data_IF_191509883193
#
_entry.id   IF_191509883193
#
_cell.length_a   1.000
_cell.length_b   1.000
_cell.length_c   1.000
_cell.angle_alpha   90.00
_cell.angle_beta   90.00
_cell.angle_gamma   90.00
#
_symmetry.space_group_name_H-M   'P 1'
#
loop_
_entity.id
_entity.type
_entity.pdbx_description
1 polymer ?
#
# COMPACT_ATOMS: atom_id res chain seq x y z
N UNK A 1 13.65 6.07 -21.00
CA UNK A 1 13.85 7.37 -20.21
C UNK A 1 13.81 6.57 -18.65
N UNK A 2 14.70 7.21 -18.23
CA UNK A 2 14.08 6.29 -16.26
C UNK A 2 13.06 6.96 -15.93
N UNK A 3 12.17 6.61 -14.98
CA UNK A 3 11.18 7.58 -14.12
C UNK A 3 11.50 8.17 -13.16
N UNK A 4 11.31 9.62 -13.06
CA UNK A 4 11.94 10.41 -12.26
C UNK A 4 10.57 11.00 -11.63
N UNK A 5 10.52 10.98 -10.37
CA UNK A 5 9.28 12.25 -9.24
C UNK A 5 10.12 13.27 -8.24
N UNK A 6 9.38 14.08 -7.89
CA UNK A 6 10.09 15.31 -6.89
C UNK A 6 9.44 14.45 -5.60
N UNK A 7 9.98 14.60 -4.80
CA UNK A 7 10.02 14.04 -3.39
C UNK A 7 10.04 15.62 -2.70
N UNK A 8 9.38 15.58 -2.03
CA UNK A 8 9.48 16.83 -0.96
C UNK A 8 9.19 16.38 0.70
N UNK A 9 9.79 16.54 1.82
CA UNK A 9 9.88 16.43 3.23
C UNK A 9 9.75 17.68 3.88
N UNK A 10 8.70 18.05 4.52
CA UNK A 10 8.24 19.06 5.30
C UNK A 10 8.79 18.15 6.81
N UNK A 11 9.97 18.94 6.96
CA UNK A 11 10.34 18.80 8.90
C UNK A 11 9.98 19.94 9.85
N UNK A 12 9.92 19.74 11.20
CA UNK A 12 9.92 21.17 11.64
C UNK A 12 11.15 21.49 11.91
N UNK A 13 12.54 21.55 11.02
CA UNK A 13 13.55 22.36 11.01
C UNK A 13 13.71 22.92 10.04
N UNK A 14 13.94 21.82 8.96
CA UNK A 14 14.23 21.87 7.51
C UNK A 14 12.88 21.38 6.34
N UNK A 15 12.84 21.36 5.77
CA UNK A 15 12.13 21.29 4.85
C UNK A 15 13.27 20.83 3.00
N UNK A 16 13.00 19.63 3.39
CA UNK A 16 13.41 18.69 1.79
C UNK A 16 13.23 18.66 0.69
N UNK A 17 13.93 18.50 -0.59
CA UNK A 17 13.34 18.35 -1.90
C UNK A 17 14.14 17.56 -2.32
N UNK A 18 14.06 16.30 -3.24
CA UNK A 18 14.88 15.83 -3.95
C UNK A 18 14.06 15.23 -5.82
N UNK A 19 15.17 15.48 -6.69
CA UNK A 19 14.15 14.29 -7.98
C UNK A 19 14.75 13.02 -7.21
N UNK A 20 14.04 11.93 -7.62
CA UNK A 20 13.83 10.81 -6.99
C UNK A 20 13.76 9.90 -8.01
N UNK A 21 14.54 8.75 -8.87
CA UNK A 21 14.59 8.18 -9.58
C UNK A 21 13.00 7.17 -9.25
N UNK A 22 12.74 5.97 -9.94
CA UNK A 22 11.94 4.87 -9.53
C UNK A 22 12.78 3.74 -9.08
N UNK A 23 14.06 3.90 -8.94
CA UNK A 23 15.05 3.06 -8.15
C UNK A 23 15.08 3.67 -6.02
N UNK A 24 14.81 4.50 -6.06
CA UNK A 24 15.03 5.72 -5.46
C UNK A 24 16.16 6.17 -4.76
N UNK A 25 16.68 6.37 -6.05
CA UNK A 25 18.51 7.42 -6.02
C UNK A 25 18.27 8.48 -6.26
N UNK A 26 18.63 9.31 -5.25
CA UNK A 26 18.72 10.77 -5.40
C UNK A 26 19.51 11.26 -6.65
N UNK A 27 18.93 12.14 -7.47
CA UNK A 27 19.66 13.03 -8.72
C UNK A 27 19.79 14.31 -8.19
N UNK A 28 19.24 14.89 -7.46
CA UNK A 28 19.24 16.24 -7.46
C UNK A 28 18.69 16.48 -5.59
N UNK A 29 18.97 17.39 -5.12
CA UNK A 29 18.51 17.32 -3.88
C UNK A 29 18.52 19.11 -2.86
N UNK A 30 17.49 20.15 -2.52
CA UNK A 30 17.66 20.81 -2.13
C UNK A 30 17.16 20.93 -0.76
N UNK A 31 17.60 21.72 0.17
CA UNK A 31 17.46 22.02 1.99
C UNK A 31 17.25 23.23 1.72
N UNK A 32 16.03 23.88 3.17
CA UNK A 32 15.97 25.11 3.04
C UNK A 32 15.51 25.30 4.70
N UNK A 33 15.64 26.17 5.27
CA UNK A 33 14.90 26.15 6.73
C UNK A 33 13.40 25.96 6.61
N UNK A 34 12.51 25.45 7.55
CA UNK A 34 11.21 25.63 7.63
C UNK A 34 10.24 26.70 8.25
N UNK A 35 9.73 27.91 7.22
CA UNK A 35 9.16 28.60 7.76
C UNK A 35 8.08 28.38 8.92
N UNK A 36 7.82 29.44 9.65
CA UNK A 36 6.95 29.58 10.52
C UNK A 36 5.53 29.47 10.28
N UNK A 37 5.89 30.58 9.20
CA UNK A 37 4.44 30.86 8.63
C UNK A 37 3.77 29.32 7.33
N UNK A 38 3.00 29.22 7.30
CA UNK A 38 2.25 28.16 6.56
C UNK A 38 2.38 28.65 5.00
N UNK A 39 1.98 29.84 4.74
CA UNK A 39 1.80 30.19 3.57
C UNK A 39 3.08 30.34 3.18
N UNK A 40 4.32 31.13 3.53
CA UNK A 40 5.47 31.05 3.05
C UNK A 40 6.32 29.46 3.35
N UNK A 41 5.60 28.34 4.09
CA UNK A 41 6.56 27.59 3.56
C UNK A 41 5.69 26.83 2.51
N UNK A 42 4.58 27.07 2.17
CA UNK A 42 3.90 26.02 0.97
C UNK A 42 4.50 26.87 -0.59
N UNK A 43 4.83 28.66 0.12
CA UNK A 43 5.48 28.93 -1.60
C UNK A 43 7.29 28.68 -1.63
N UNK A 44 7.79 28.51 -0.68
CA UNK A 44 8.80 27.77 -0.26
C UNK A 44 8.80 26.04 -0.98
N UNK A 45 8.29 25.34 -0.81
CA UNK A 45 8.15 24.01 -1.37
C UNK A 45 7.56 24.06 -2.91
N UNK A 46 6.87 25.49 -3.34
CA UNK A 46 6.51 25.36 -4.62
C UNK A 46 7.90 25.82 -5.39
N UNK A 47 8.97 26.80 -4.83
CA UNK A 47 9.76 27.21 -5.46
C UNK A 47 11.10 26.20 -5.33
N UNK A 48 11.23 25.20 -4.45
CA UNK A 48 12.22 24.12 -4.64
C UNK A 48 11.42 23.39 -5.72
N UNK A 49 10.19 23.08 -5.41
CA UNK A 49 10.12 21.85 -6.91
C UNK A 49 9.90 22.00 -8.13
N UNK A 50 9.50 23.69 -8.46
CA UNK A 50 10.07 24.30 -9.77
C UNK A 50 11.13 24.12 -10.28
N UNK A 51 12.58 24.30 -9.18
CA UNK A 51 14.02 24.23 -9.25
C UNK A 51 13.80 22.88 -9.60
N UNK A 52 13.59 21.84 -9.35
CA UNK A 52 13.70 20.88 -9.83
C UNK A 52 13.04 19.89 -10.67
N UNK A 53 12.10 20.66 -11.34
CA UNK A 53 10.77 20.31 -12.26
C UNK A 53 11.51 20.26 -13.55
N UNK A 54 11.50 18.77 -14.16
CA UNK A 54 11.93 18.84 -15.53
C UNK A 54 10.51 17.88 -16.20
N UNK A 55 10.69 18.16 -17.56
CA UNK A 55 9.95 17.13 -18.53
C UNK A 55 9.77 15.77 -18.28
N UNK A 56 10.59 14.64 -17.51
CA UNK A 56 10.47 13.64 -17.21
C UNK A 56 10.12 13.03 -15.92
N UNK A 57 9.63 14.60 -14.93
CA UNK A 57 9.05 14.28 -13.73
C UNK A 57 7.93 14.13 -14.27
N UNK A 58 7.18 12.88 -13.23
CA UNK A 58 5.89 12.23 -13.20
C UNK A 58 4.49 12.62 -12.10
N UNK A 59 5.27 13.18 -11.12
CA UNK A 59 4.77 13.97 -9.88
C UNK A 59 5.20 14.21 -8.75
N UNK A 60 4.93 14.77 -7.76
CA UNK A 60 5.38 15.22 -6.49
C UNK A 60 4.68 14.29 -5.34
N UNK A 61 5.18 13.56 -4.61
CA UNK A 61 5.29 13.65 -3.25
C UNK A 61 5.34 14.25 -2.43
N UNK A 62 4.84 14.71 -1.29
CA UNK A 62 5.23 15.69 -0.05
C UNK A 62 4.53 14.71 1.23
N UNK A 63 5.94 14.31 2.12
CA UNK A 63 5.63 14.34 3.29
C UNK A 63 5.50 15.31 4.31
N UNK A 64 4.31 15.41 4.84
CA UNK A 64 3.69 16.01 5.58
C UNK A 64 3.65 16.14 6.64
N UNK A 65 4.31 17.32 8.25
CA UNK A 65 4.15 16.88 9.55
C UNK A 65 2.35 16.78 9.96
N UNK A 66 2.38 15.87 10.33
CA UNK A 66 1.18 15.32 11.70
C UNK A 66 0.35 14.73 10.85
N UNK A 67 -1.00 15.11 10.66
CA UNK A 67 -2.02 14.59 10.13
C UNK A 67 -2.41 14.03 8.83
N UNK A 68 -2.47 13.50 8.28
CA UNK A 68 -3.27 13.61 6.43
C UNK A 68 -4.13 12.40 6.41
N UNK A 69 -5.14 13.16 5.70
CA UNK A 69 -6.27 12.06 5.40
C UNK A 69 -5.57 11.98 3.45
N UNK A 70 -5.59 10.69 3.07
CA UNK A 70 -4.49 10.55 1.95
C UNK A 70 -6.01 10.31 1.10
N UNK A 71 -7.00 9.82 1.54
CA UNK A 71 -8.65 9.71 0.22
C UNK A 71 -9.16 11.32 0.41
N UNK A 72 -9.11 11.96 1.42
CA UNK A 72 -9.62 13.41 0.77
C UNK A 72 -8.58 14.59 0.47
N UNK A 73 -7.22 13.70 0.51
CA UNK A 73 -6.20 14.70 0.39
C UNK A 73 -6.16 15.99 1.26
N UNK A 74 -6.54 16.00 2.63
CA UNK A 74 -6.97 17.04 3.31
C UNK A 74 -5.63 16.95 4.53
N UNK A 75 -4.94 17.91 4.81
CA UNK A 75 -4.58 17.93 6.19
C UNK A 75 -5.37 18.38 7.36
N UNK A 76 -5.03 17.23 7.85
CA UNK A 76 -6.08 17.22 8.84
C UNK A 76 -5.42 17.94 10.68
N UNK A 77 -4.76 17.78 10.71
CA UNK A 77 -3.64 19.16 11.58
C UNK A 77 -2.53 18.90 11.42
N UNK A 78 -1.62 20.06 11.28
CA UNK A 78 -0.08 20.21 11.77
C UNK A 78 0.61 20.05 13.01
N UNK A 79 2.08 19.42 12.72
CA UNK A 79 2.78 19.71 14.51
C UNK A 79 3.14 20.80 14.31
N UNK A 80 4.41 21.26 14.45
CA UNK A 80 5.54 21.86 14.34
C UNK A 80 5.03 23.30 13.05
N UNK A 81 4.69 22.56 12.08
CA UNK A 81 4.30 24.01 10.96
C UNK A 81 2.61 23.54 10.93
N UNK A 82 1.39 24.04 11.06
CA UNK A 82 0.40 23.91 10.45
C UNK A 82 -0.47 24.01 8.98
N UNK A 83 -0.50 23.39 8.39
CA UNK A 83 -1.07 23.50 6.91
C UNK A 83 -2.09 23.01 6.62
N UNK A 84 -3.18 23.10 8.04
CA UNK A 84 -4.70 22.34 7.74
C UNK A 84 -5.33 23.79 7.42
N UNK A 85 -6.56 23.23 6.52
CA UNK A 85 -7.21 24.42 6.08
C UNK A 85 -6.49 25.21 4.67
N UNK A 86 -5.35 24.63 4.20
CA UNK A 86 -4.59 25.11 2.92
C UNK A 86 -5.20 24.12 2.06
N UNK A 87 -5.59 24.71 0.56
CA UNK A 87 -5.64 23.83 -0.42
C UNK A 87 -4.31 23.31 -1.26
N UNK A 88 -3.71 23.10 -0.06
CA UNK A 88 -2.32 22.78 -0.48
C UNK A 88 -1.79 21.92 -1.53
N UNK A 89 -2.50 20.74 -1.99
CA UNK A 89 -2.39 20.31 -2.76
C UNK A 89 -2.80 20.96 -4.47
N UNK A 90 -3.90 21.43 -4.19
CA UNK A 90 -4.34 22.16 -5.92
C UNK A 90 -3.40 23.49 -5.90
N UNK A 91 -3.09 24.03 -4.74
CA UNK A 91 -1.81 24.85 -5.04
C UNK A 91 -0.29 24.38 -5.71
N UNK A 92 0.06 23.80 -5.40
CA UNK A 92 1.03 22.98 -5.94
C UNK A 92 0.81 22.51 -7.27
N UNK A 93 -0.42 21.74 -7.58
CA UNK A 93 -0.60 21.53 -9.16
C UNK A 93 -1.19 22.28 -10.19
N UNK A 94 -1.59 23.39 -9.60
CA UNK A 94 -1.60 24.94 -10.39
C UNK A 94 -0.51 25.31 -10.67
N UNK A 95 0.54 25.55 -9.66
CA UNK A 95 1.59 25.91 -9.76
C UNK A 95 2.82 25.09 -10.65
N UNK A 96 2.63 23.68 -10.55
CA UNK A 96 3.45 23.35 -11.37
C UNK A 96 2.39 22.31 -12.71
N UNK A 97 1.72 22.11 -12.48
CA UNK A 97 0.84 21.47 -13.77
C UNK A 97 1.46 19.53 -13.47
N UNK A 98 1.43 19.11 -12.32
CA UNK A 98 1.70 18.06 -12.15
C UNK A 98 1.21 17.46 -11.06
N UNK A 99 0.75 16.17 -11.16
CA UNK A 99 0.12 15.60 -9.91
C UNK A 99 0.93 15.52 -8.76
N UNK A 100 0.14 15.57 -7.67
CA UNK A 100 0.59 15.94 -6.41
C UNK A 100 0.19 14.65 -5.43
N UNK A 101 0.85 13.93 -4.96
CA UNK A 101 0.34 12.84 -3.46
C UNK A 101 0.99 13.65 -1.94
N UNK A 102 0.21 13.46 -1.22
CA UNK A 102 1.00 14.17 0.22
C UNK A 102 0.16 12.70 1.00
N UNK A 103 0.87 12.43 2.09
CA UNK A 103 1.34 11.87 3.58
C UNK A 103 2.10 11.97 4.28
N UNK A 104 1.31 11.39 5.54
CA UNK A 104 2.15 11.78 6.57
C UNK A 104 3.91 11.31 6.20
N UNK A 105 4.82 11.89 7.13
CA UNK A 105 5.78 12.56 6.87
C UNK A 105 7.02 10.67 6.85
N UNK A 106 6.52 10.55 8.07
CA UNK A 106 6.90 8.98 9.06
C UNK A 106 5.98 8.07 7.86
N UNK A 107 5.26 8.03 7.53
CA UNK A 107 4.56 7.11 6.58
C UNK A 107 5.41 7.22 5.28
N UNK A 108 5.94 8.01 4.61
CA UNK A 108 7.05 8.63 3.86
C UNK A 108 8.57 7.81 4.19
N UNK A 109 8.83 7.84 4.97
CA UNK A 109 9.65 7.10 5.65
C UNK A 109 9.84 6.03 5.68
N UNK A 110 8.56 5.36 5.42
CA UNK A 110 8.33 3.95 5.95
C UNK A 110 8.24 3.33 4.36
N UNK A 111 7.68 4.13 3.47
CA UNK A 111 7.63 3.80 1.94
C UNK A 111 9.22 3.38 1.64
N UNK A 112 10.20 4.64 1.91
CA UNK A 112 11.32 4.46 1.55
C UNK A 112 11.70 2.97 2.26
N UNK A 113 11.98 2.92 3.58
CA UNK A 113 12.50 1.93 4.20
C UNK A 113 11.82 0.25 3.72
N UNK A 114 10.62 0.25 3.42
CA UNK A 114 10.10 -1.08 2.69
C UNK A 114 10.66 -1.25 1.05
N UNK A 115 10.84 -0.15 0.64
CA UNK A 115 11.16 -0.48 -0.94
C UNK A 115 12.51 -0.58 -1.09
N UNK A 116 13.56 0.12 -0.29
CA UNK A 116 15.14 0.06 -0.48
C UNK A 116 15.86 -0.05 0.36
N UNK A 117 14.72 -0.16 1.61
CA UNK A 117 15.75 0.21 3.04
C UNK A 117 15.78 -1.10 4.22
N UNK A 118 15.80 -0.68 4.92
CA UNK A 118 15.98 -1.64 6.62
C UNK A 118 14.79 -2.81 6.29
N UNK A 119 13.19 -2.38 5.82
CA UNK A 119 12.27 -3.04 6.02
C UNK A 119 12.04 -3.59 4.59
N UNK A 120 12.68 -3.78 3.57
CA UNK A 120 12.83 -4.38 2.46
C UNK A 120 12.59 -6.02 2.24
N UNK A 121 10.98 -6.27 1.91
CA UNK A 121 11.22 -7.91 1.68
C UNK A 121 9.90 -8.11 2.86
N UNK A 122 9.41 -6.98 4.05
CA UNK A 122 8.72 -7.66 5.02
C UNK A 122 7.40 -7.25 4.80
N UNK A 123 5.99 -7.03 4.78
CA UNK A 123 4.84 -6.79 4.83
C UNK A 123 3.91 -6.37 5.63
N UNK A 124 4.15 -6.49 7.12
CA UNK A 124 3.76 -5.87 7.92
C UNK A 124 4.57 -5.80 9.18
N UNK A 125 4.85 -3.88 9.38
CA UNK A 125 6.07 -3.32 9.96
C UNK A 125 5.49 -2.15 10.39
N UNK A 126 5.99 -1.59 11.55
CA UNK A 126 5.92 -0.79 12.30
C UNK A 126 7.13 0.05 12.26
N UNK A 127 7.14 1.21 12.35
CA UNK A 127 8.26 2.38 12.46
C UNK A 127 7.94 3.52 13.37
N UNK A 128 9.20 3.78 14.49
CA UNK A 128 9.03 4.80 15.25
C UNK A 128 9.86 5.56 14.28
N UNK A 129 9.72 6.82 14.23
CA UNK A 129 10.76 8.12 13.37
C UNK A 129 11.36 8.91 15.13
N UNK A 130 12.55 9.05 15.48
CA UNK A 130 13.33 9.40 16.52
C UNK A 130 13.90 10.67 16.73
N UNK A 131 13.60 11.85 16.42
CA UNK A 131 14.16 12.83 16.70
C UNK A 131 13.77 14.12 17.73
N UNK A 132 13.58 15.70 17.29
CA UNK A 132 12.89 16.25 17.94
C UNK A 132 11.64 15.93 18.55
N UNK A 133 11.10 15.48 18.13
CA UNK A 133 9.83 14.20 18.62
C UNK A 133 9.96 12.73 18.47
N UNK A 134 8.46 12.01 18.80
CA UNK A 134 8.17 10.85 17.86
C UNK A 134 7.39 10.71 17.02
N UNK A 135 7.09 10.33 15.86
CA UNK A 135 6.76 10.11 15.07
C UNK A 135 6.78 8.35 14.83
N UNK A 136 5.67 7.92 14.04
CA UNK A 136 5.37 6.32 13.58
C UNK A 136 4.55 6.64 12.37
N UNK A 137 4.90 5.52 11.75
CA UNK A 137 3.76 4.55 10.73
C UNK A 137 3.39 3.46 10.75
N UNK A 138 2.30 2.86 10.14
CA UNK A 138 2.46 1.06 9.96
C UNK A 138 2.23 0.31 8.33
N UNK A 139 2.83 -0.63 8.51
CA UNK A 139 2.36 -1.00 6.97
C UNK A 139 1.68 -2.40 7.00
N UNK A 140 0.63 -2.65 6.85
CA UNK A 140 0.32 -4.16 6.54
C UNK A 140 -0.57 -4.19 5.05
N UNK A 141 -0.23 -5.49 5.34
CA UNK A 141 -0.10 -6.03 3.19
C UNK A 141 1.06 -5.75 2.63
N UNK A 142 1.69 -4.97 3.02
CA UNK A 142 2.97 -3.89 2.43
C UNK A 142 2.44 -2.77 1.83
N UNK A 143 1.52 -2.26 2.68
CA UNK A 143 1.04 -1.04 2.40
C UNK A 143 0.69 -0.24 3.29
N UNK A 144 0.73 1.39 3.63
CA UNK A 144 0.85 2.01 4.62
C UNK A 144 -0.80 1.72 5.38
N UNK A 145 -0.94 1.75 6.50
CA UNK A 145 -2.00 1.61 7.38
C UNK A 145 -2.42 2.66 7.89
N UNK A 146 -3.79 3.13 6.77
CA UNK A 146 -4.19 4.78 7.34
C UNK A 146 -5.61 4.50 8.08
N UNK A 147 -5.79 3.56 8.79
CA UNK A 147 -6.80 3.29 9.51
C UNK A 147 -8.71 4.03 8.85
N UNK A 148 -8.98 4.83 10.06
CA UNK A 148 -9.86 5.56 9.71
C UNK A 148 -9.64 7.15 8.61
N UNK A 149 -8.31 7.03 8.80
CA UNK A 149 -7.65 8.42 8.29
C UNK A 149 -6.47 8.55 8.63
N UNK A 150 -6.16 8.19 9.69
CA UNK A 150 -4.49 9.00 10.50
C UNK A 150 -4.08 8.08 10.72
N UNK A 151 -4.29 6.61 11.14
CA UNK A 151 -3.58 5.70 11.74
C UNK A 151 -1.97 5.80 12.04
N UNK A 152 -1.00 5.20 12.91
CA UNK A 152 0.25 5.41 12.75
C UNK A 152 1.14 6.62 14.08
N UNK A 153 -0.08 7.45 14.79
CA UNK A 153 0.32 8.03 15.41
C UNK A 153 1.26 7.87 16.79
N UNK A 154 2.15 6.75 16.73
CA UNK A 154 2.54 6.01 17.62
C UNK A 154 3.74 6.68 18.78
N UNK A 155 4.00 7.67 18.33
CA UNK A 155 4.58 8.58 19.17
C UNK A 155 3.50 8.92 20.92
N UNK A 156 2.71 9.11 20.69
CA UNK A 156 1.44 9.60 21.35
C UNK A 156 1.09 7.84 21.87
N UNK A 157 1.50 7.06 22.01
CA UNK A 157 1.22 5.78 23.13
C UNK A 157 1.62 6.17 24.79
N UNK A 158 0.82 6.08 25.54
CA UNK A 158 0.86 6.47 26.36
C UNK A 158 1.71 5.30 27.23
N UNK A 159 2.62 5.16 27.83
CA UNK A 159 3.67 4.50 28.36
C UNK A 159 3.21 4.90 29.91
N UNK A 160 2.96 6.04 30.79
CA UNK A 160 2.96 6.58 31.89
C UNK A 160 1.67 6.97 32.23
N UNK A 161 0.62 7.05 33.21
CA UNK A 161 -0.47 7.93 33.28
C UNK A 161 -0.13 9.17 33.92
N UNK A 162 0.69 8.91 34.60
CA UNK A 162 1.35 9.57 35.78
C UNK A 162 2.30 11.10 34.74
N UNK A 163 2.22 10.90 33.98
CA UNK A 163 3.89 11.33 32.61
C UNK A 163 3.68 12.96 32.48
N UNK A 164 4.37 13.75 31.48
CA UNK A 164 4.35 14.85 31.44
C UNK A 164 3.33 15.23 30.87
N UNK A 165 2.60 16.28 30.50
CA UNK A 165 2.14 16.62 29.49
C UNK A 165 2.64 16.96 27.83
N UNK A 166 1.73 15.82 27.12
CA UNK A 166 2.33 16.14 25.79
C UNK A 166 1.67 16.79 24.85
N UNK A 167 2.12 17.70 24.12
CA UNK A 167 1.30 18.83 23.14
C UNK A 167 -0.20 18.30 22.07
N UNK A 168 -0.35 16.81 22.25
CA UNK A 168 -1.26 16.19 21.87
C UNK A 168 -2.76 16.59 22.40
N UNK A 169 -2.33 16.95 23.91
CA UNK A 169 -3.38 17.22 24.44
C UNK A 169 -3.48 15.95 25.72
N UNK A 170 -2.82 14.52 25.49
CA UNK A 170 -3.03 13.44 26.44
C UNK A 170 -1.83 14.03 27.61
N UNK A 171 -1.23 13.04 28.32
CA UNK A 171 0.19 12.97 29.48
C UNK A 171 0.08 11.79 29.56
N UNK A 172 1.80 11.88 29.70
CA UNK A 172 2.59 10.54 29.20
C UNK A 172 2.61 9.48 28.18
N UNK A 173 2.64 10.08 26.81
CA UNK A 173 2.62 9.94 25.39
C UNK A 173 4.37 9.54 25.67
N UNK A 174 4.84 8.25 25.10
CA UNK A 174 6.55 7.62 25.02
C UNK A 174 7.29 8.94 24.03
N UNK A 175 6.68 10.00 23.67
CA UNK A 175 7.52 11.23 23.01
C UNK A 175 8.29 11.80 24.13
N UNK A 176 7.10 11.59 25.30
CA UNK A 176 7.83 12.99 26.67
C UNK A 176 8.71 12.44 27.02
N UNK A 177 9.11 10.99 26.85
CA UNK A 177 10.44 10.76 27.12
C UNK A 177 10.93 9.86 26.79
N UNK A 178 10.86 9.80 25.95
CA UNK A 178 12.13 8.79 25.04
C UNK A 178 12.44 9.29 23.18
N UNK A 179 12.15 10.75 23.18
CA UNK A 179 12.14 11.80 22.21
C UNK A 179 13.66 12.40 22.38
N UNK A 180 14.40 12.99 21.10
CA UNK A 180 15.28 13.92 21.42
C UNK A 180 15.19 15.39 22.35
N UNK A 181 13.89 15.35 22.50
CA UNK A 181 14.21 16.60 23.72
C UNK A 181 13.80 15.99 24.56
N UNK A 182 13.26 14.87 25.10
CA UNK A 182 13.01 14.22 26.30
C UNK A 182 14.60 13.98 27.02
N UNK A 183 15.58 13.11 25.67
CA UNK A 183 16.65 12.98 26.14
C UNK A 183 17.50 14.30 26.73
N UNK A 184 17.14 15.26 25.98
CA UNK A 184 18.11 16.58 26.03
C UNK A 184 17.80 17.18 27.51
N UNK A 185 16.43 17.06 27.99
CA UNK A 185 15.85 16.96 29.79
C UNK A 185 16.65 16.31 30.56
N UNK A 186 16.68 15.17 30.31
CA UNK A 186 17.63 13.95 31.13
C UNK A 186 18.98 13.71 31.18
N UNK A 187 19.69 14.35 30.01
CA UNK A 187 20.97 15.08 30.13
C UNK A 187 20.88 16.27 31.48
N UNK A 188 20.33 17.41 30.94
CA UNK A 188 20.50 18.52 31.89
C UNK A 188 20.00 18.02 33.43
N UNK A 189 18.85 17.45 33.70
CA UNK A 189 18.55 16.97 34.84
C UNK A 189 20.00 16.37 35.79
N UNK A 190 20.87 14.73 35.02
CA UNK A 190 21.58 14.19 34.99
C UNK A 190 22.57 15.51 35.71
N UNK A 191 23.07 16.51 35.30
CA UNK A 191 24.28 17.53 35.76
C UNK A 191 25.34 16.68 34.55
N UNK A 192 25.32 15.87 34.13
CA UNK A 192 26.41 15.84 33.12
C UNK A 192 27.00 16.77 32.30
N UNK A 193 28.23 17.22 31.83
CA UNK A 193 28.43 18.16 31.37
C UNK A 193 28.92 17.44 29.93
N UNK A 194 28.34 17.04 29.27
CA UNK A 194 28.02 16.34 27.68
C UNK A 194 26.96 17.11 26.93
N UNK A 195 27.44 17.23 26.18
CA UNK A 195 26.30 17.57 24.79
C UNK A 195 25.83 16.51 23.62
N UNK A 196 26.57 15.27 23.13
CA UNK A 196 25.85 14.63 22.53
C UNK A 196 25.78 13.18 23.26
N UNK A 197 24.21 12.41 22.72
CA UNK A 197 24.22 10.95 23.41
C UNK A 197 25.12 10.11 22.48
N UNK A 198 26.25 10.37 22.22
CA UNK A 198 27.08 9.62 21.91
C UNK A 198 28.18 9.55 23.19
N UNK A 199 28.47 10.87 23.74
CA UNK A 199 29.66 10.56 25.01
C UNK A 199 29.04 10.12 26.44
N UNK A 200 27.31 10.24 26.48
CA UNK A 200 26.63 9.01 27.07
C UNK A 200 26.87 8.04 26.82
N UNK A 201 27.00 7.23 26.06
CA UNK A 201 26.93 5.83 25.40
C UNK A 201 28.41 5.79 26.05
N UNK A 202 29.57 6.34 25.58
CA UNK A 202 30.80 6.07 26.01
C UNK A 202 31.34 5.95 27.44
N UNK A 203 30.55 6.90 28.58
CA UNK A 203 30.03 6.75 29.69
C UNK A 203 29.85 6.15 30.03
N UNK A 204 28.76 5.40 29.64
CA UNK A 204 27.67 4.44 29.63
C UNK A 204 28.88 2.92 29.90
N UNK A 205 29.32 3.04 28.92
CA UNK A 205 30.40 1.61 28.49
C UNK A 205 31.39 1.55 29.50
N UNK A 206 31.82 2.62 30.30
CA UNK A 206 32.95 2.70 31.09
C UNK A 206 32.54 2.73 32.46
N UNK A 207 31.32 2.41 32.64
CA UNK A 207 30.48 1.57 34.00
C UNK A 207 30.47 3.41 34.76
N UNK A 208 29.78 4.54 34.31
CA UNK A 208 29.31 5.32 34.66
C UNK A 208 28.00 5.45 34.99
N UNK A 209 27.19 5.06 36.43
CA UNK A 209 26.30 4.84 36.77
C UNK A 209 25.35 6.06 36.31
N UNK A 210 25.52 7.43 36.28
CA UNK A 210 24.79 8.58 35.96
C UNK A 210 24.08 8.06 34.04
N UNK A 211 25.37 8.23 33.48
CA UNK A 211 24.93 7.75 32.49
C UNK A 211 23.93 6.50 31.49
N UNK A 212 24.63 5.71 31.94
CA UNK A 212 23.60 4.35 32.44
C UNK A 212 21.88 4.43 32.68
N UNK A 213 21.68 5.04 34.07
CA UNK A 213 20.53 6.27 34.18
C UNK A 213 20.06 7.07 33.38
N UNK A 214 20.76 7.50 32.55
CA UNK A 214 20.24 8.70 31.17
C UNK A 214 19.30 7.83 29.98
N UNK A 215 20.65 6.94 29.57
CA UNK A 215 20.10 5.75 28.83
C UNK A 215 18.55 4.74 29.44
N UNK A 216 18.50 4.62 30.26
CA UNK A 216 17.68 3.94 31.42
C UNK A 216 16.40 4.45 30.92
N UNK A 217 15.83 5.90 31.40
CA UNK A 217 15.29 6.42 31.94
C UNK A 217 14.64 7.42 30.19
N UNK A 218 15.37 7.21 29.57
CA UNK A 218 15.10 7.19 27.71
C UNK A 218 14.92 6.07 26.84
N UNK A 219 15.14 5.28 27.39
CA UNK A 219 15.01 3.85 26.41
C UNK A 219 13.62 2.60 27.28
N UNK A 220 13.53 3.01 28.25
CA UNK A 220 12.43 2.21 29.33
C UNK A 220 11.06 2.23 28.64
N UNK A 221 11.05 3.76 28.33
CA UNK A 221 9.35 3.87 27.87
C UNK A 221 9.51 3.59 26.42
N UNK A 222 10.25 3.89 26.14
CA UNK A 222 10.42 3.20 24.37
C UNK A 222 10.21 2.36 24.47
N UNK A 223 10.75 0.92 25.23
CA UNK A 223 10.36 -0.61 25.59
C UNK A 223 9.20 -0.72 25.47
N UNK A 224 8.06 0.21 26.70
CA UNK A 224 6.92 0.20 26.80
C UNK A 224 5.99 0.23 25.87
N UNK A 225 6.36 1.50 24.97
CA UNK A 225 5.70 1.65 23.55
C UNK A 225 5.80 0.66 22.49
N UNK A 226 6.96 -0.43 22.26
CA UNK A 226 6.76 -1.05 21.52
C UNK A 226 6.78 -2.43 21.68
N UNK A 227 6.63 -2.78 22.92
CA UNK A 227 5.80 -3.85 23.89
C UNK A 227 3.73 -3.38 22.84
N UNK A 228 3.68 -2.44 23.39
CA UNK A 228 2.35 -1.99 23.00
C UNK A 228 1.60 -2.00 21.68
N UNK A 229 2.98 -1.97 20.59
CA UNK A 229 2.79 -2.31 19.18
C UNK A 229 2.49 -3.23 18.76
N UNK A 230 3.53 -4.20 19.83
CA UNK A 230 3.22 -5.93 19.44
C UNK A 230 2.45 -6.27 19.68
N UNK A 231 1.98 -6.67 20.87
CA UNK A 231 0.87 -6.84 21.15
C UNK A 231 -0.47 -5.98 20.62
N UNK A 232 -0.72 -5.55 19.87
CA UNK A 232 -1.57 -4.63 18.67
C UNK A 232 -1.52 -4.95 17.39
N UNK A 233 -0.34 -5.09 17.07
CA UNK A 233 -0.02 -5.01 15.33
C UNK A 233 0.74 -6.15 15.50
N UNK A 234 0.94 -7.15 16.02
CA UNK A 234 1.70 -8.29 15.36
C UNK A 234 2.71 -8.10 14.59
N UNK A 235 3.65 -6.92 13.89
CA UNK A 235 4.54 -6.70 13.15
C UNK A 235 5.12 -7.85 13.08
N UNK A 236 5.78 -7.99 11.99
CA UNK A 236 7.17 -8.84 11.51
C UNK A 236 8.34 -8.33 12.13
N UNK A 237 8.44 -7.25 12.01
CA UNK A 237 10.13 -6.08 12.39
C UNK A 237 9.09 -4.96 13.21
N UNK A 238 10.00 -4.47 13.67
CA UNK A 238 9.77 -3.12 14.49
C UNK A 238 11.41 -2.02 13.92
N UNK A 239 11.00 -1.01 13.11
CA UNK A 239 11.92 -0.16 12.57
C UNK A 239 11.66 0.80 13.62
N UNK A 240 13.46 1.52 13.71
CA UNK A 240 13.62 2.74 14.32
C UNK A 240 14.44 3.46 13.40
N UNK A 241 13.76 4.61 13.20
CA UNK A 241 14.34 5.52 12.49
C UNK A 241 14.82 7.31 12.99
N UNK A 242 14.53 7.70 12.16
CA UNK A 242 15.11 9.57 12.52
C UNK A 242 16.53 9.81 13.10
N UNK A 243 16.52 10.94 13.19
CA UNK A 243 18.04 10.94 13.83
C UNK A 243 18.91 10.62 15.17
N UNK A 244 17.71 9.71 15.82
CA UNK A 244 18.35 9.24 16.79
C UNK A 244 17.41 7.52 16.63
N UNK A 245 17.40 6.98 15.41
CA UNK A 245 17.07 5.80 15.43
C UNK A 245 18.33 4.93 15.85
N UNK A 246 18.90 4.89 15.40
CA UNK A 246 20.49 4.22 15.66
C UNK A 246 20.61 4.38 17.03
N UNK A 247 20.18 5.01 17.73
CA UNK A 247 20.87 5.19 19.16
C UNK A 247 20.00 4.66 19.45
N UNK A 248 18.59 4.38 19.51
CA UNK A 248 17.62 4.22 20.36
C UNK A 248 17.95 2.89 20.38
N UNK A 249 17.89 2.17 18.94
CA UNK A 249 18.53 0.62 18.74
C UNK A 249 19.15 -0.10 19.47
N UNK A 250 20.37 0.61 20.00
CA UNK A 250 21.37 0.48 20.50
C UNK A 250 21.03 0.41 22.18
N UNK A 251 20.32 1.58 22.28
CA UNK A 251 19.92 1.58 24.10
C UNK A 251 18.84 0.58 24.34
N UNK A 252 18.19 0.13 23.27
CA UNK A 252 17.09 -1.39 23.36
C UNK A 252 18.01 -2.51 23.83
N UNK A 253 18.86 -2.18 23.30
CA UNK A 253 20.11 -3.70 23.33
C UNK A 253 19.97 -4.88 24.77
N UNK A 254 19.80 -3.59 26.07
CA UNK A 254 20.50 -3.95 27.15
C UNK A 254 18.81 -4.52 27.60
N UNK A 255 17.67 -4.12 27.14
CA UNK A 255 16.18 -3.87 27.65
C UNK A 255 15.39 -4.95 26.93
N UNK A 256 15.75 -6.25 26.98
CA UNK A 256 14.54 -7.86 26.20
C UNK A 256 13.42 -7.11 26.62
N UNK A 257 12.77 -8.15 25.64
CA UNK A 257 11.09 -7.92 26.03
C UNK A 257 10.70 -8.94 27.75
N UNK A 258 10.07 -7.85 28.28
CA UNK A 258 9.27 -8.23 29.42
C UNK A 258 8.26 -10.01 29.78
N UNK A 259 8.08 -9.79 28.44
CA UNK A 259 7.54 -11.37 28.02
C UNK A 259 7.68 -11.78 26.29
N UNK A 260 8.02 -13.47 26.36
CA UNK A 260 8.32 -14.08 24.66
C UNK A 260 7.03 -14.38 24.49
N UNK A 261 6.07 -13.26 24.73
CA UNK A 261 4.30 -13.64 23.42
C UNK A 261 4.78 -12.89 22.46
N UNK A 262 5.40 -11.96 22.80
CA UNK A 262 5.03 -10.46 21.53
C UNK A 262 6.76 -10.27 21.32
N UNK A 263 7.57 -10.67 20.53
CA UNK A 263 9.32 -9.87 20.02
C UNK A 263 9.54 -10.17 18.66
N UNK A 264 8.81 -9.02 17.99
CA UNK A 264 9.11 -8.77 16.86
C UNK A 264 10.82 -8.49 16.66
N UNK A 265 11.05 -8.17 15.76
CA UNK A 265 12.53 -7.56 15.59
C UNK A 265 12.81 -6.44 15.16
N UNK A 266 13.82 -6.05 16.65
CA UNK A 266 13.73 -4.50 16.78
C UNK A 266 15.16 -3.77 15.75
N UNK A 267 14.68 -3.44 14.65
CA UNK A 267 16.12 -3.19 13.66
C UNK A 267 16.18 -1.55 13.76
N UNK A 268 17.49 -0.86 13.15
CA UNK A 268 17.71 0.22 12.79
C UNK A 268 17.43 0.65 11.56
N UNK A 269 16.58 1.59 11.22
CA UNK A 269 16.38 1.94 9.62
C UNK A 269 17.48 2.35 8.83
N UNK A 270 17.36 2.23 7.54
CA UNK A 270 18.95 2.36 6.45
C UNK A 270 19.01 3.42 6.01
N UNK A 271 18.23 4.36 5.31
CA UNK A 271 17.87 5.56 4.85
C UNK A 271 17.81 7.08 5.93
N UNK A 272 18.18 6.93 7.07
CA UNK A 272 18.27 8.15 8.11
C UNK A 272 17.87 9.10 7.40
N UNK A 273 17.93 10.12 7.21
CA UNK A 273 17.66 11.69 7.02
C UNK A 273 17.28 11.78 5.65
N UNK A 274 17.29 10.88 4.97
CA UNK A 274 16.95 11.02 3.16
C UNK A 274 15.49 10.24 3.13
N UNK A 275 15.19 9.43 4.41
CA UNK A 275 14.23 8.09 3.91
C UNK A 275 12.88 8.79 3.95
N UNK A 276 12.66 9.61 4.69
CA UNK A 276 11.37 11.26 4.43
C UNK A 276 11.15 11.36 2.50
N UNK A 277 12.04 11.89 2.01
CA UNK A 277 12.21 12.67 1.04
C UNK A 277 12.69 11.64 0.04
N UNK A 278 12.98 10.47 -0.11
CA UNK A 278 13.17 8.97 -0.57
C UNK A 278 11.94 8.71 -0.80
N UNK A 279 11.07 8.62 0.19
CA UNK A 279 9.76 7.91 0.46
C UNK A 279 9.04 8.23 -0.29
N UNK A 280 8.47 10.02 -0.10
CA UNK A 280 8.34 11.01 -0.79
C UNK A 280 8.53 10.56 -2.36
N UNK A 281 9.37 10.99 -3.65
CA UNK A 281 9.54 10.80 -4.59
C UNK A 281 9.14 8.89 -4.88
N UNK A 282 9.44 7.86 -4.35
CA UNK A 282 8.76 6.88 -4.40
C UNK A 282 7.30 6.34 -4.48
N UNK A 283 6.49 7.67 -3.50
CA UNK A 283 5.15 7.47 -3.21
C UNK A 283 4.31 7.27 -4.81
N UNK A 284 5.21 8.42 -5.93
CA UNK A 284 4.41 8.40 -7.21
C UNK A 284 4.86 7.25 -8.05
N UNK A 285 6.02 6.32 -7.75
CA UNK A 285 5.70 5.40 -8.85
C UNK A 285 4.92 3.83 -8.03
N UNK A 286 4.67 4.39 -6.83
CA UNK A 286 4.10 3.14 -5.98
C UNK A 286 2.53 2.76 -6.24
N UNK A 287 2.23 1.24 -6.54
CA UNK A 287 1.09 1.05 -6.39
C UNK A 287 -0.31 1.34 -6.18
N UNK A 288 0.05 2.22 -5.22
CA UNK A 288 -0.84 3.07 -4.40
C UNK A 288 -1.23 4.44 -4.90
N UNK A 289 0.05 5.24 -5.82
CA UNK A 289 -0.22 6.51 -6.53
C UNK A 289 -0.68 6.14 -7.99
N UNK A 290 -0.54 4.67 -8.21
CA UNK A 290 -1.50 4.13 -8.96
C UNK A 290 -2.87 3.49 -8.71
N UNK A 291 -3.07 3.13 -7.29
CA UNK A 291 -4.09 2.83 -7.06
C UNK A 291 -5.60 3.63 -6.96
N UNK A 292 -5.32 4.43 -8.01
CA UNK A 292 -6.44 5.02 -8.31
C UNK A 292 -7.35 4.70 -9.67
N UNK A 293 -6.72 3.57 -9.91
CA UNK A 293 -7.54 3.02 -10.97
C UNK A 293 -8.10 1.81 -11.19
N UNK A 294 -9.25 1.51 -11.40
CA UNK A 294 -9.92 0.04 -11.10
C UNK A 294 -9.56 -0.99 -12.24
N UNK A 295 -9.50 -2.08 -11.42
CA UNK A 295 -8.62 -3.07 -12.30
C UNK A 295 -9.49 -4.29 -11.91
N UNK A 296 -9.12 -5.15 -13.14
CA UNK A 296 -10.12 -6.54 -13.16
C UNK A 296 -8.85 -7.39 -14.15
N UNK A 297 -9.41 -8.59 -13.43
CA UNK A 297 -8.58 -9.92 -13.40
C UNK A 297 -10.14 -11.12 -14.81
N UNK A 298 -9.53 -10.94 -16.20
CA UNK A 298 -10.22 -11.21 -17.13
C UNK A 298 -10.15 -13.10 -16.86
N UNK A 299 -10.37 -13.98 -16.20
CA UNK A 299 -10.48 -15.26 -16.24
C UNK A 299 -11.07 -16.00 -17.52
N UNK A 300 -10.51 -16.17 -18.75
CA UNK A 300 -11.47 -15.98 -19.44
C UNK A 300 -10.87 -17.71 -19.89
N UNK A 301 -12.26 -18.32 -20.89
CA UNK A 301 -11.80 -19.76 -20.90
C UNK A 301 -13.37 -20.16 -21.71
N UNK A 302 -13.13 -21.07 -22.75
CA UNK A 302 -14.51 -22.31 -22.60
C UNK A 302 -15.05 -22.77 -21.73
N UNK A 303 -16.44 -23.30 -21.97
CA UNK A 303 -17.01 -24.42 -20.83
C UNK A 303 -16.21 -25.62 -20.64
N UNK A 304 -16.06 -25.48 -18.94
CA UNK A 304 -15.23 -26.65 -19.08
C UNK A 304 -13.68 -26.91 -18.66
N UNK A 305 -13.47 -25.24 -19.41
CA UNK A 305 -11.67 -25.07 -18.88
C UNK A 305 -11.39 -25.14 -17.96
N UNK A 306 -12.02 -25.05 -16.82
CA UNK A 306 -11.19 -24.95 -14.97
C UNK A 306 -11.19 -23.25 -14.38
N UNK A 307 -11.79 -22.20 -15.78
CA UNK A 307 -11.82 -20.89 -15.11
C UNK A 307 -12.71 -20.44 -13.67
N UNK A 308 -13.31 -21.43 -12.95
CA UNK A 308 -13.65 -20.96 -11.98
C UNK A 308 -13.23 -21.73 -10.59
N UNK A 309 -12.34 -22.72 -11.06
CA UNK A 309 -10.99 -23.14 -10.29
C UNK A 309 -10.35 -21.92 -10.20
N UNK A 310 -9.48 -21.64 -11.06
CA UNK A 310 -8.54 -20.67 -11.28
C UNK A 310 -9.27 -19.31 -10.47
N UNK A 311 -10.10 -18.84 -10.67
CA UNK A 311 -10.93 -17.93 -9.91
C UNK A 311 -11.23 -18.05 -8.54
N UNK A 312 -11.72 -18.87 -8.16
CA UNK A 312 -11.49 -19.10 -7.02
C UNK A 312 -10.50 -18.92 -6.41
N UNK A 313 -8.98 -20.18 -6.77
CA UNK A 313 -8.11 -20.10 -6.39
C UNK A 313 -7.74 -18.50 -6.35
N UNK A 314 -7.38 -17.83 -7.43
CA UNK A 314 -6.81 -16.62 -7.22
C UNK A 314 -7.70 -15.59 -6.01
N UNK A 315 -8.74 -15.59 -6.12
CA UNK A 315 -10.10 -14.76 -5.09
C UNK A 315 -9.38 -15.25 -3.54
N UNK A 316 -9.17 -16.08 -3.31
CA UNK A 316 -8.88 -16.75 -2.09
C UNK A 316 -7.61 -15.99 -1.16
N UNK A 317 -6.71 -16.00 -2.72
CA UNK A 317 -5.22 -15.53 -2.10
C UNK A 317 -4.99 -13.99 -2.18
N UNK A 318 -5.66 -13.58 -2.86
CA UNK A 318 -5.84 -12.05 -3.18
C UNK A 318 -7.04 -11.19 -2.32
N UNK A 319 -8.47 -12.06 -1.74
CA UNK A 319 -9.42 -11.10 -1.40
C UNK A 319 -9.68 -10.46 -2.29
N UNK A 320 -9.88 -10.72 -3.50
CA UNK A 320 -10.56 -9.60 -4.74
C UNK A 320 -12.01 -10.55 -4.91
N UNK A 321 -13.08 -10.05 -4.72
CA UNK A 321 -14.72 -10.67 -5.19
C UNK A 321 -14.25 -11.07 -6.51
N UNK A 322 -15.18 -12.15 -6.61
CA UNK A 322 -15.33 -12.87 -7.80
C UNK A 322 -16.95 -12.37 -8.43
N UNK A 323 -16.97 -11.90 -9.72
CA UNK A 323 -17.99 -11.91 -10.94
C UNK A 323 -17.97 -12.16 -11.55
N UNK A 324 -18.82 -13.89 -11.91
CA UNK A 324 -19.12 -14.75 -12.54
C UNK A 324 -20.34 -14.49 -13.16
N UNK A 325 -20.42 -15.18 -14.86
CA UNK A 325 -21.69 -15.07 -15.15
C UNK A 325 -22.53 -16.23 -14.78
N UNK A 326 -22.30 -17.38 -13.97
CA UNK A 326 -23.22 -18.04 -13.60
C UNK A 326 -23.60 -17.99 -12.10
N UNK A 327 -22.79 -17.07 -11.83
CA UNK A 327 -23.78 -16.56 -10.31
C UNK A 327 -24.22 -15.05 -10.66
N UNK A 328 -24.52 -15.06 -11.54
CA UNK A 328 -25.83 -13.85 -11.79
C UNK A 328 -26.73 -14.50 -12.22
N UNK A 329 -26.39 -15.19 -13.06
CA UNK A 329 -27.25 -15.83 -14.24
C UNK A 329 -28.43 -17.21 -13.29
N UNK A 330 -27.84 -17.94 -12.61
CA UNK A 330 -27.96 -19.24 -11.96
C UNK A 330 -29.12 -18.25 -10.75
N UNK A 331 -29.28 -17.89 -10.30
CA UNK A 331 -30.53 -17.10 -9.10
C UNK A 331 -31.47 -16.93 -9.99
N UNK A 332 -31.60 -16.34 -10.99
CA UNK A 332 -32.36 -16.16 -11.93
C UNK A 332 -33.17 -17.60 -12.63
N UNK A 333 -32.36 -18.35 -13.25
CA UNK A 333 -32.86 -19.56 -13.80
C UNK A 333 -33.79 -20.53 -12.40
N UNK A 334 -33.39 -19.92 -11.19
CA UNK A 334 -33.97 -20.47 -10.41
C UNK A 334 -35.42 -20.37 -10.23
N UNK A 335 -36.06 -18.71 -10.26
CA UNK A 335 -37.20 -18.50 -10.61
C UNK A 335 -37.95 -18.45 -11.25
N UNK A 336 -37.15 -17.84 -12.45
CA UNK A 336 -37.53 -18.00 -14.11
C UNK A 336 -37.84 -19.43 -14.32
N UNK A 337 -38.86 -19.82 -14.35
CA UNK A 337 -39.11 -21.40 -15.26
C UNK A 337 -38.86 -21.67 -16.37
N UNK A 338 -39.69 -22.86 -17.21
CA UNK A 338 -38.72 -23.12 -18.54
C UNK A 338 -38.54 -22.16 -19.17
N UNK A 339 -37.44 -21.87 -19.77
CA UNK A 339 -36.27 -21.07 -20.04
C UNK A 339 -35.92 -21.26 -21.51
N UNK A 340 -36.75 -20.76 -23.15
CA UNK A 340 -35.94 -21.33 -24.28
C UNK A 340 -34.44 -20.63 -24.47
N UNK A 341 -33.96 -21.27 -25.38
CA UNK A 341 -32.51 -20.96 -25.99
C UNK A 341 -32.06 -19.37 -26.21
N UNK A 342 -33.34 -18.46 -26.45
CA UNK A 342 -33.20 -16.88 -26.81
C UNK A 342 -33.35 -16.45 -25.69
N UNK A 343 -33.87 -16.86 -24.68
CA UNK A 343 -33.75 -16.43 -23.37
C UNK A 343 -32.97 -16.35 -22.57
N UNK A 344 -32.53 -17.84 -22.59
CA UNK A 344 -30.49 -17.92 -22.01
C UNK A 344 -29.67 -16.88 -22.27
N UNK A 345 -29.93 -16.77 -23.66
CA UNK A 345 -28.95 -15.50 -24.53
C UNK A 345 -29.00 -14.58 -24.02
N UNK A 346 -30.25 -14.22 -23.99
CA UNK A 346 -30.97 -12.65 -23.40
C UNK A 346 -30.50 -12.26 -21.76
N UNK A 347 -30.48 -13.27 -21.18
CA UNK A 347 -30.01 -13.46 -19.73
C UNK A 347 -29.03 -13.22 -19.63
N UNK A 348 -27.52 -14.09 -20.55
CA UNK A 348 -26.52 -14.30 -20.35
C UNK A 348 -26.48 -12.53 -20.77
N UNK A 349 -26.48 -11.98 -21.86
CA UNK A 349 -25.86 -10.64 -22.04
C UNK A 349 -26.66 -9.80 -21.19
N UNK A 350 -27.26 -9.37 -20.59
CA UNK A 350 -28.21 -9.00 -19.41
C UNK A 350 -27.43 -9.20 -18.34
N UNK A 351 -26.49 -10.63 -17.66
CA UNK A 351 -25.61 -10.67 -16.82
C UNK A 351 -24.40 -10.12 -17.04
N UNK A 352 -24.33 -10.37 -18.42
CA UNK A 352 -22.47 -9.36 -18.60
C UNK A 352 -22.65 -7.75 -18.70
N UNK A 353 -23.77 -7.21 -18.88
CA UNK A 353 -23.98 -5.75 -18.43
C UNK A 353 -24.23 -5.65 -17.00
N UNK A 354 -24.62 -6.48 -16.25
CA UNK A 354 -25.22 -6.20 -14.72
C UNK A 354 -23.82 -6.86 -13.84
N UNK A 355 -22.45 -7.22 -14.19
CA UNK A 355 -21.37 -7.38 -14.28
C UNK A 355 -20.32 -6.05 -14.15
N UNK A 356 -20.51 -5.77 -15.06
CA UNK A 356 -20.06 -4.38 -15.82
C UNK A 356 -20.47 -2.75 -15.26
N UNK A 357 -21.97 -3.05 -14.83
CA UNK A 357 -22.32 -1.97 -14.49
C UNK A 357 -21.82 -1.82 -12.59
N UNK A 358 -22.02 -3.29 -12.04
CA UNK A 358 -21.25 -3.37 -10.69
C UNK A 358 -19.91 -2.31 -10.38
N UNK A 359 -19.04 -3.11 -11.75
CA UNK A 359 -18.14 -2.88 -11.34
C UNK A 359 -17.73 -0.87 -12.11
N UNK A 360 -18.48 -0.42 -12.77
CA UNK A 360 -18.21 1.09 -12.32
C UNK A 360 -18.98 1.68 -11.69
N UNK A 361 -19.84 1.72 -10.41
CA UNK A 361 -20.13 2.03 -9.20
C UNK A 361 -19.34 1.52 -8.68
N UNK A 362 -18.01 0.34 -8.63
CA UNK A 362 -17.00 0.57 -7.44
C UNK A 362 -16.13 1.89 -7.62
N UNK A 363 -15.78 1.85 -6.23
CA UNK A 363 -14.47 2.90 -5.64
C UNK A 363 -13.15 2.53 -6.55
N UNK A 364 -13.27 4.00 -6.85
CA UNK A 364 -11.15 3.56 -7.48
C UNK A 364 -10.69 2.69 -6.80
N UNK A 365 -9.52 2.12 -7.45
CA UNK A 365 -8.57 0.87 -6.82
C UNK A 365 -9.26 -0.29 -6.50
N UNK A 366 -10.32 -0.58 -6.47
CA UNK A 366 -11.55 -1.67 -6.58
C UNK A 366 -10.48 -2.48 -7.87
N UNK A 367 -10.76 -4.37 -7.32
CA UNK A 367 -9.73 -5.27 -8.19
C UNK A 367 -10.96 -6.22 -7.99
N UNK A 368 -11.36 -6.44 -9.44
CA UNK A 368 -12.62 -7.96 -9.31
C UNK A 368 -11.70 -8.56 -10.36
N UNK A 369 -12.19 -10.03 -10.33
CA UNK A 369 -12.00 -10.95 -11.02
C UNK A 369 -13.07 -11.63 -11.90
N UNK A 370 -13.34 -11.39 -13.14
CA UNK A 370 -14.75 -11.82 -13.84
C UNK A 370 -14.35 -12.91 -14.12
N UNK A 371 -15.36 -14.37 -13.79
CA UNK A 371 -15.32 -15.57 -14.19
C UNK A 371 -16.24 -15.77 -15.87
N UNK A 372 -15.89 -15.92 -16.71
CA UNK A 372 -16.56 -15.85 -18.11
C UNK A 372 -15.79 -16.16 -19.04
N UNK A 373 -16.88 -16.46 -20.13
CA UNK A 373 -16.31 -16.89 -21.52
C UNK A 373 -17.04 -15.89 -22.23
N UNK A 374 -15.92 -15.11 -22.82
CA UNK A 374 -16.44 -13.61 -23.48
C UNK A 374 -16.56 -14.25 -25.00
N UNK A 375 -15.41 -14.96 -25.35
CA UNK A 375 -15.98 -15.54 -26.96
C UNK A 375 -17.69 -15.97 -27.60
N UNK A 376 -18.61 -15.51 -26.82
CA UNK A 376 -20.15 -15.70 -27.20
C UNK A 376 -20.24 -14.57 -27.77
N UNK A 377 -20.10 -13.11 -27.50
CA UNK A 377 -19.86 -11.89 -27.93
C UNK A 377 -18.24 -11.48 -29.05
N UNK A 378 -18.77 -10.27 -29.95
CA UNK A 378 -17.58 -9.66 -30.46
C UNK A 378 -16.70 -8.93 -29.58
N UNK A 379 -15.40 -8.88 -29.74
CA UNK A 379 -14.63 -8.40 -28.99
C UNK A 379 -14.88 -7.45 -28.70
N UNK A 380 -15.43 -6.10 -29.91
CA UNK A 380 -15.82 -4.51 -29.25
C UNK A 380 -16.52 -4.57 -27.87
N UNK A 381 -17.24 -5.56 -28.27
CA UNK A 381 -18.22 -5.47 -26.70
C UNK A 381 -17.96 -5.52 -25.35
N UNK A 382 -16.89 -6.16 -25.62
CA UNK A 382 -15.91 -6.27 -24.39
C UNK A 382 -15.09 -4.82 -23.98
N UNK A 383 -14.16 -4.41 -24.85
CA UNK A 383 -14.03 -3.25 -24.94
C UNK A 383 -14.79 -2.10 -24.69
N UNK A 384 -15.95 -2.05 -25.19
CA UNK A 384 -16.84 -0.94 -24.82
C UNK A 384 -17.31 -0.91 -22.94
N UNK A 385 -17.54 -2.61 -22.71
CA UNK A 385 -17.76 -2.33 -21.40
C UNK A 385 -16.57 -2.03 -20.39
N UNK A 386 -15.25 -2.34 -21.70
CA UNK A 386 -14.25 -1.87 -20.51
C UNK A 386 -14.00 -0.39 -19.70
N UNK A 387 -14.30 0.64 -21.26
CA UNK A 387 -14.25 1.69 -21.49
C UNK A 387 -15.49 1.98 -20.80
N UNK A 388 -16.32 1.89 -20.98
CA UNK A 388 -17.91 2.45 -19.64
C UNK A 388 -17.58 2.46 -18.28
N UNK A 389 -17.26 1.05 -18.32
CA UNK A 389 -16.29 0.75 -16.53
C UNK A 389 -15.52 1.78 -16.18
N UNK A 390 -14.70 2.45 -16.90
CA UNK A 390 -13.47 3.40 -16.35
C UNK A 390 -12.59 2.33 -15.94
N UNK A 391 -11.88 1.10 -16.66
CA UNK A 391 -11.38 0.30 -15.93
C UNK A 391 -9.73 0.87 -16.72
N UNK A 392 -8.67 0.83 -15.27
CA UNK A 392 -7.31 2.01 -15.90
C UNK A 392 -6.40 0.25 -16.31
N UNK A 393 -6.57 -0.81 -15.80
CA UNK A 393 -5.85 -2.16 -15.81
C UNK A 393 -6.72 -3.46 -16.06
N UNK A 394 -6.34 -3.94 -17.51
CA UNK A 394 -7.12 -4.81 -17.27
C UNK A 394 -5.82 -6.36 -18.17
N UNK A 395 -6.26 -7.68 -16.95
CA UNK A 395 -5.15 -8.51 -16.94
C UNK A 395 -6.06 -9.89 -17.70
N UNK A 396 -5.64 -10.96 -18.21
CA UNK A 396 -6.30 -11.86 -19.15
C UNK A 396 -5.47 -13.12 -18.79
N UNK A 397 -6.30 -13.82 -18.07
CA UNK A 397 -5.82 -15.41 -17.96
C UNK A 397 -6.75 -16.22 -18.66
N UNK A 398 -6.06 -16.24 -20.10
CA UNK A 398 -6.58 -17.61 -20.54
C UNK A 398 -6.07 -19.21 -19.92
N UNK A 399 -7.33 -19.51 -19.78
CA UNK A 399 -7.66 -21.20 -18.90
C UNK A 399 -7.37 -21.90 -20.60
N UNK A 400 -6.52 -22.61 -21.27
CA UNK A 400 -6.40 -23.17 -22.01
C UNK A 400 -6.74 -24.74 -21.49
N UNK A 401 -7.56 -25.55 -22.43
CA UNK A 401 -7.49 -26.93 -22.41
C UNK A 401 -7.87 -27.52 -23.78
N UNK A 402 -7.34 -28.51 -23.95
CA UNK A 402 -7.84 -29.36 -24.58
C UNK A 402 -8.90 -29.78 -25.14
N UNK A 403 -10.04 -29.91 -26.44
CA UNK A 403 -11.38 -30.00 -26.66
C UNK A 403 -11.60 -31.81 -25.83
N UNK A 404 -10.79 -32.51 -26.44
CA UNK A 404 -11.03 -34.05 -25.45
C UNK A 404 -11.26 -33.04 -23.87
N UNK A 405 -10.37 -32.91 -23.14
CA UNK A 405 -10.68 -32.62 -21.79
C UNK A 405 -11.11 -31.92 -21.37
N UNK A 406 -12.23 -30.90 -22.31
CA UNK A 406 -13.40 -30.21 -21.83
C UNK A 406 -14.48 -30.46 -21.86
N UNK A 407 -14.64 -31.32 -22.95
CA UNK A 407 -15.96 -32.41 -23.67
C UNK A 407 -16.03 -33.43 -22.10
N UNK A 408 -15.07 -34.11 -21.86
CA UNK A 408 -14.85 -35.39 -20.68
C UNK A 408 -15.25 -34.56 -19.41
N UNK A 409 -14.59 -33.19 -19.04
CA UNK A 409 -15.19 -32.83 -17.45
C UNK A 409 -16.53 -32.06 -17.41
N UNK A 410 -17.45 -31.73 -19.21
CA UNK A 410 -18.32 -31.56 -19.32
C UNK A 410 -19.51 -32.28 -19.00
N UNK A 411 -19.17 -33.65 -20.01
CA UNK A 411 -19.97 -35.21 -19.65
C UNK A 411 -20.45 -35.41 -18.33
N UNK A 412 -19.12 -35.33 -17.54
CA UNK A 412 -19.55 -35.86 -16.43
C UNK A 412 -19.89 -34.86 -15.42
N UNK A 413 -20.34 -33.68 -15.58
CA UNK A 413 -21.17 -33.03 -14.61
C UNK A 413 -22.78 -32.57 -15.18
N UNK A 414 -22.99 -33.56 -15.98
CA UNK A 414 -24.42 -33.39 -16.48
C UNK A 414 -25.45 -33.43 -15.88
N UNK A 415 -25.26 -34.36 -14.74
CA UNK A 415 -26.20 -34.93 -13.64
C UNK A 415 -26.64 -33.69 -12.69
N UNK A 416 -25.74 -32.71 -12.57
CA UNK A 416 -25.80 -31.95 -11.61
C UNK A 416 -25.92 -30.59 -12.03
N UNK A 417 -26.23 -30.64 -13.50
CA UNK A 417 -26.61 -28.92 -14.18
C UNK A 417 -28.36 -28.43 -13.60
N UNK A 418 -28.41 -27.74 -13.38
CA UNK A 418 -29.87 -26.58 -13.57
C UNK A 418 -30.44 -26.75 -14.68
N UNK A 419 -31.46 -27.37 -14.68
CA UNK A 419 -32.41 -26.29 -15.96
C UNK A 419 -32.36 -25.58 -16.83
N UNK A 420 -32.23 -25.91 -18.40
CA UNK A 420 -31.88 -24.75 -19.06
C UNK A 420 -30.87 -24.35 -19.59
N UNK A 421 -29.32 -25.38 -18.99
CA UNK A 421 -28.18 -25.77 -19.64
C UNK A 421 -28.48 -26.80 -20.58
N UNK A 422 -26.99 -26.58 -21.83
CA UNK A 422 -26.94 -27.09 -23.05
C UNK A 422 -26.67 -29.02 -22.45
N UNK A 423 -27.72 -29.52 -22.94
CA UNK A 423 -27.17 -31.09 -22.34
C UNK A 423 -25.71 -32.01 -22.88
N UNK A 424 -26.52 -33.47 -23.67
CA UNK A 424 -25.27 -34.26 -23.98
C UNK A 424 -24.70 -33.81 -25.15
N UNK A 425 -25.88 -33.56 -25.64
CA UNK A 425 -25.61 -33.21 -27.11
C UNK A 425 -24.79 -31.54 -27.75
N UNK A 426 -24.55 -31.22 -27.00
CA UNK A 426 -23.91 -29.42 -26.81
C UNK A 426 -21.77 -30.40 -26.68
N UNK A 427 -22.05 -31.30 -26.42
CA UNK A 427 -20.58 -31.55 -26.08
C UNK A 427 -19.36 -31.94 -27.44
N UNK A 428 -19.81 -32.25 -28.61
CA UNK A 428 -18.90 -32.22 -30.19
C UNK A 428 -19.03 -30.70 -30.00
N UNK A 429 -20.04 -30.21 -29.71
CA UNK A 429 -19.83 -28.38 -30.37
C UNK A 429 -18.62 -27.99 -29.17
N UNK A 430 -18.62 -27.67 -28.09
CA UNK A 430 -18.05 -27.90 -26.70
C UNK A 430 -16.26 -28.30 -26.75
N UNK A 431 -16.12 -29.36 -27.72
CA UNK A 431 -14.74 -29.83 -28.54
C UNK A 431 -14.41 -29.33 -29.42
N UNK A 432 -14.93 -28.64 -30.25
CA UNK A 432 -14.76 -28.20 -31.47
C UNK A 432 -14.39 -26.81 -30.88
N UNK A 433 -15.13 -26.04 -30.13
CA UNK A 433 -14.85 -24.81 -29.68
C UNK A 433 -13.65 -24.62 -28.54
N UNK A 434 -13.54 -25.18 -27.95
CA UNK A 434 -12.09 -25.41 -27.41
C UNK A 434 -11.23 -25.50 -27.68
N UNK A 435 -10.86 -26.55 -28.77
CA UNK A 435 -9.63 -26.54 -30.08
C UNK A 435 -9.70 -25.38 -30.63
N UNK A 436 -10.33 -24.20 -31.34
CA UNK A 436 -10.46 -23.39 -31.79
C UNK A 436 -10.47 -21.81 -31.30
N UNK A 437 -10.83 -22.15 -29.54
CA UNK A 437 -11.02 -20.59 -28.91
C UNK A 437 -9.89 -20.22 -28.68
N UNK A 438 -9.43 -18.85 -28.83
CA UNK A 438 -8.73 -17.73 -28.45
C UNK A 438 -8.82 -16.70 -27.43
N UNK A 439 -7.72 -16.33 -26.51
CA UNK A 439 -8.07 -15.28 -25.76
C UNK A 439 -8.58 -14.15 -26.80
N UNK A 440 -9.06 -13.05 -25.81
CA UNK A 440 -9.88 -11.87 -26.35
C UNK A 440 -8.60 -11.14 -26.91
N UNK A 441 -7.70 -10.95 -25.73
CA UNK A 441 -6.17 -9.94 -26.22
C UNK A 441 -6.60 -8.63 -26.67
N UNK A 442 -7.51 -8.32 -25.52
CA UNK A 442 -7.79 -6.74 -25.16
C UNK A 442 -6.93 -6.63 -24.30
N UNK A 443 -6.02 -6.83 -23.64
CA UNK A 443 -4.75 -6.37 -22.74
C UNK A 443 -4.15 -7.50 -22.67
N UNK A 444 -2.70 -7.48 -21.49
CA UNK A 444 -2.11 -8.13 -21.36
C UNK A 444 -2.78 -9.78 -21.25
N UNK A 445 -2.16 -10.67 -21.92
CA UNK A 445 -2.46 -12.75 -21.46
C UNK A 445 -1.72 -12.77 -21.35
N UNK A 446 -2.17 -14.04 -20.47
CA UNK A 446 -0.97 -14.75 -19.38
C UNK A 446 -1.84 -16.20 -19.96
N UNK A 447 -1.65 -17.46 -20.74
CA UNK A 447 -1.91 -18.58 -20.83
C UNK A 447 -1.18 -19.66 -19.81
N UNK A 448 -2.76 -19.85 -19.16
CA UNK A 448 -2.56 -20.97 -17.72
C UNK A 448 -2.87 -22.07 -18.52
N UNK A 449 -2.35 -23.35 -18.55
CA UNK A 449 -2.73 -24.77 -19.13
C UNK A 449 -3.65 -25.79 -17.86
N UNK A 450 -4.90 -25.76 -18.28
CA UNK A 450 -5.54 -26.00 -17.17
C UNK A 450 -5.78 -27.86 -16.90
N UNK A 451 -4.61 -28.51 -17.97
CA UNK A 451 -4.67 -30.10 -17.91
C UNK A 451 -3.31 -30.22 -16.73
N UNK A 452 -2.95 -28.70 -16.01
CA UNK A 452 -1.90 -29.21 -14.73
C UNK A 452 -2.34 -28.49 -13.57
N UNK A 453 -2.03 -28.59 -12.33
CA UNK A 453 -2.31 -27.54 -11.58
C UNK A 453 -1.64 -26.57 -11.80
N UNK A 454 -2.44 -24.97 -11.27
CA UNK A 454 -1.79 -23.36 -12.08
C UNK A 454 -0.62 -23.32 -10.28
N UNK A 455 0.39 -22.57 -11.42
CA UNK A 455 1.42 -21.89 -10.79
C UNK A 455 0.81 -20.33 -10.19
N UNK A 456 0.30 -20.58 -8.88
CA UNK A 456 -0.08 -19.50 -8.20
C UNK A 456 1.04 -18.69 -8.08
N UNK A 457 1.79 -18.94 -7.60
CA UNK A 457 2.89 -17.93 -7.63
C UNK A 457 3.26 -17.24 -9.02
N UNK A 458 3.74 -17.91 -10.26
CA UNK A 458 3.87 -17.28 -11.26
C UNK A 458 2.53 -16.24 -11.89
N UNK A 459 1.17 -17.03 -11.61
CA UNK A 459 0.45 -16.12 -11.71
C UNK A 459 0.30 -14.97 -10.94
N UNK A 460 0.63 -14.52 -9.67
CA UNK A 460 0.66 -13.80 -8.63
C UNK A 460 1.91 -12.86 -9.36
N UNK A 461 3.21 -12.88 -9.78
CA UNK A 461 4.14 -12.52 -9.91
C UNK A 461 3.55 -11.68 -11.26
N UNK A 462 3.55 -12.07 -12.35
CA UNK A 462 2.76 -11.54 -13.68
C UNK A 462 1.38 -10.28 -13.23
N UNK A 463 0.85 -10.57 -12.64
CA UNK A 463 -0.28 -10.05 -11.80
C UNK A 463 0.51 -8.82 -11.67
N UNK A 464 1.27 -8.65 -10.85
CA UNK A 464 1.93 -7.54 -9.97
C UNK A 464 2.59 -6.73 -11.37
N UNK A 465 3.25 -7.21 -12.28
CA UNK A 465 3.87 -6.66 -13.63
C UNK A 465 2.81 -5.89 -14.12
N UNK A 466 1.35 -6.46 -14.21
CA UNK A 466 0.20 -5.91 -15.55
C UNK A 466 -0.21 -4.81 -14.16
N UNK A 467 -0.01 -4.94 -13.39
CA UNK A 467 -0.95 -3.93 -12.72
C UNK A 467 0.15 -2.48 -12.06
N UNK A 468 1.63 -2.98 -12.29
CA UNK A 468 2.50 -1.84 -11.71
C UNK A 468 2.86 -1.31 -12.85
N UNK A 469 2.59 -1.17 -14.36
CA UNK A 469 3.00 -1.01 -16.21
C UNK A 469 1.47 -0.42 -16.25
N UNK A 470 1.77 1.20 -16.05
CA UNK A 470 1.80 2.64 -16.77
C UNK A 470 2.33 3.55 -16.07
#
# INVERSE_FOLDING_TARGET
MADIAIGVDIGGTNIRAALVSAQGELLAKLSERTPTDPLVALERVIAMARTLDTPEVLGIGVGIPGRVDVDSREILSGGILNLSGLDFVKRLETALQKPVVIENDCSMALIAEMRIGGAKGYQNVAMLTIGTGIGGAVAHAGRIYHGHKAAGQLGHICVSQDGPPCPCGRRGCVETFSSGTALRRHIAESGLAVTTIREIFDMAAEGNDTAVRVLRQWATPLRAALDNIAATMDPEIILLGGGLGCDAARALADLPAAAPWFCPAILPAKLADDAGVIGAGLSIFGADALAQGKRVVLVNGVPASGKSRLAKALSRRTGWPILSLDGIKNPFLQHIGSVDRDFNRTLGKASYQAIWSFIAEAPAGSTFIIDAWFGFQPRTQLENYINAAQIDHVAELWCKVPGAVAGERYASRLKDRLPGHPGAEYVPELIALADRAEPMGCSAVMTVDQTQEPDMGAIMAWLSKVFERE
#
